data_IF_808892536588
#
_entry.id   IF_808892536588
#
_cell.length_a   1.000
_cell.length_b   1.000
_cell.length_c   1.000
_cell.angle_alpha   90.00
_cell.angle_beta   90.00
_cell.angle_gamma   90.00
#
_symmetry.space_group_name_H-M   'P 1'
#
loop_
_entity.id
_entity.type
_entity.pdbx_description
1 polymer ?
#
# COMPACT_ATOMS: atom_id res chain seq x y z
N UNK A 1 -11.14 -5.76 19.68
CA UNK A 1 -10.73 -5.83 18.34
C UNK A 1 -10.38 -7.39 17.58
N UNK A 2 -11.03 -6.92 16.66
CA UNK A 2 -11.43 -8.45 15.52
C UNK A 2 -9.81 -8.72 15.25
N UNK A 3 -9.79 -9.99 15.54
CA UNK A 3 -8.13 -10.48 15.46
C UNK A 3 -7.77 -10.09 13.83
N UNK A 4 -6.37 -9.66 14.23
CA UNK A 4 -6.21 -8.37 12.88
C UNK A 4 -5.23 -9.81 12.03
N UNK A 5 -5.88 -9.47 10.79
CA UNK A 5 -4.98 -10.46 10.45
C UNK A 5 -4.01 -9.23 9.88
N UNK A 6 -2.36 -9.84 9.33
CA UNK A 6 -1.51 -8.69 9.42
C UNK A 6 -2.16 -8.59 7.21
N UNK A 7 -2.05 -7.25 6.71
CA UNK A 7 -1.97 -7.34 5.29
C UNK A 7 -0.76 -7.55 5.24
N UNK A 8 -0.45 -8.64 4.04
CA UNK A 8 1.06 -8.74 3.42
C UNK A 8 2.17 -8.27 3.22
N UNK A 9 3.30 -8.20 3.28
CA UNK A 9 3.94 -7.33 2.59
C UNK A 9 5.28 -8.11 1.96
N UNK A 10 5.04 -7.02 0.99
CA UNK A 10 7.24 -7.61 0.67
C UNK A 10 7.51 -8.68 -0.56
N UNK A 11 6.80 -8.39 -1.91
CA UNK A 11 6.36 -9.44 -2.78
C UNK A 11 6.27 -10.93 -2.45
N UNK A 12 5.57 -11.10 -1.32
CA UNK A 12 5.42 -12.48 -1.13
C UNK A 12 4.01 -12.46 -1.53
N UNK A 13 3.31 -13.90 -1.25
CA UNK A 13 2.41 -14.22 -1.98
C UNK A 13 1.03 -14.11 -0.95
N UNK A 14 0.13 -13.90 -1.51
CA UNK A 14 -1.21 -13.60 -0.99
C UNK A 14 -1.63 -14.45 0.32
N UNK A 15 -1.35 -14.13 1.45
CA UNK A 15 -2.04 -15.01 3.12
C UNK A 15 -0.78 -15.82 3.34
N UNK A 16 0.36 -15.66 2.83
CA UNK A 16 1.68 -16.09 3.12
C UNK A 16 1.34 -15.46 5.31
N UNK A 17 1.58 -16.58 5.73
CA UNK A 17 1.56 -16.49 7.31
C UNK A 17 3.39 -16.55 7.38
N UNK A 18 3.04 -15.58 8.49
CA UNK A 18 4.93 -16.06 9.17
C UNK A 18 4.84 -17.30 10.11
N UNK A 19 5.93 -17.93 9.89
CA UNK A 19 6.05 -19.43 10.39
C UNK A 19 6.56 -19.30 11.84
N UNK A 20 5.35 -19.36 13.13
CA UNK A 20 5.37 -19.48 14.25
C UNK A 20 6.43 -20.41 14.69
N UNK A 21 7.27 -21.51 14.31
CA UNK A 21 8.83 -22.02 14.71
C UNK A 21 9.76 -20.89 14.00
N UNK A 22 9.87 -20.15 13.08
CA UNK A 22 10.84 -19.38 12.87
C UNK A 22 10.66 -18.10 13.69
N UNK A 23 9.38 -17.75 13.82
CA UNK A 23 9.03 -16.48 14.87
C UNK A 23 9.57 -16.64 16.08
N UNK A 24 9.13 -18.00 16.82
CA UNK A 24 10.22 -18.46 18.03
C UNK A 24 11.05 -18.71 18.20
N UNK A 25 11.83 -19.37 17.10
CA UNK A 25 13.08 -19.07 17.05
C UNK A 25 13.90 -17.51 17.17
N UNK A 26 13.44 -17.12 15.97
CA UNK A 26 13.64 -15.28 15.79
C UNK A 26 13.82 -14.73 17.02
N UNK A 27 13.05 -14.83 17.89
CA UNK A 27 12.21 -14.38 19.84
C UNK A 27 13.18 -14.37 20.22
N UNK A 28 13.55 -16.04 20.35
CA UNK A 28 14.59 -16.81 21.47
C UNK A 28 16.24 -16.45 21.15
N UNK A 29 16.35 -16.64 20.14
CA UNK A 29 17.72 -16.04 19.31
C UNK A 29 18.25 -14.58 19.60
N UNK A 30 17.39 -14.09 19.69
CA UNK A 30 17.04 -12.24 20.21
C UNK A 30 16.65 -11.90 22.01
N UNK A 31 16.61 -13.12 22.56
CA UNK A 31 16.79 -13.05 23.58
C UNK A 31 15.35 -12.72 24.03
N UNK A 32 14.01 -12.47 23.42
CA UNK A 32 13.03 -11.89 23.35
C UNK A 32 11.63 -13.21 24.15
N UNK A 33 12.10 -14.33 23.70
CA UNK A 33 11.74 -15.76 24.43
C UNK A 33 12.72 -16.75 24.87
N UNK A 34 12.47 -17.18 25.88
CA UNK A 34 13.05 -18.28 26.96
C UNK A 34 12.99 -19.49 26.13
N UNK A 35 12.43 -19.84 25.45
CA UNK A 35 12.16 -21.26 25.07
C UNK A 35 12.51 -21.36 23.38
N UNK A 36 12.99 -22.15 23.16
CA UNK A 36 13.28 -22.50 21.63
C UNK A 36 11.84 -23.12 21.52
N UNK A 37 10.82 -22.37 20.97
CA UNK A 37 9.65 -23.01 20.63
C UNK A 37 9.53 -23.89 18.65
N UNK A 38 9.20 -24.72 19.25
CA UNK A 38 8.76 -25.90 18.43
C UNK A 38 9.26 -27.20 17.63
N UNK A 39 9.18 -28.24 17.64
CA UNK A 39 9.38 -29.22 16.61
C UNK A 39 9.45 -28.95 15.68
N UNK A 40 10.63 -28.82 15.02
CA UNK A 40 10.58 -28.63 13.29
C UNK A 40 10.36 -30.10 12.88
N UNK A 41 8.88 -30.45 12.46
CA UNK A 41 8.59 -31.94 11.82
C UNK A 41 9.17 -31.39 10.47
N UNK A 42 10.00 -32.41 9.70
CA UNK A 42 10.45 -32.65 8.75
C UNK A 42 9.93 -32.92 7.52
N UNK A 43 9.14 -32.72 6.70
CA UNK A 43 8.50 -33.22 5.78
C UNK A 43 9.18 -33.19 4.23
N UNK A 44 10.53 -33.39 4.89
CA UNK A 44 11.51 -34.30 3.85
C UNK A 44 12.71 -35.12 4.25
N UNK A 45 12.65 -36.36 4.28
CA UNK A 45 14.24 -37.29 4.03
C UNK A 45 14.13 -37.44 2.75
N UNK A 46 15.39 -37.55 2.28
CA UNK A 46 16.51 -37.83 3.21
C UNK A 46 18.07 -36.93 2.71
N UNK A 47 18.54 -35.81 3.65
CA UNK A 47 20.08 -36.10 3.55
C UNK A 47 20.15 -36.59 5.06
N UNK A 48 20.95 -37.31 5.26
CA UNK A 48 21.25 -37.76 6.67
C UNK A 48 23.05 -36.25 7.28
N UNK A 49 21.60 -35.47 8.41
CA UNK A 49 22.94 -34.81 8.97
C UNK A 49 22.14 -33.89 10.13
N UNK A 50 21.26 -34.63 11.06
CA UNK A 50 21.71 -34.06 12.68
C UNK A 50 20.30 -32.52 12.92
N UNK A 51 19.34 -32.76 13.17
CA UNK A 51 18.62 -32.11 14.01
C UNK A 51 18.24 -33.07 15.64
N UNK A 52 19.01 -32.60 16.44
CA UNK A 52 19.33 -32.97 17.78
C UNK A 52 17.84 -32.45 18.23
N UNK A 53 17.06 -33.17 18.49
CA UNK A 53 15.57 -32.94 19.62
C UNK A 53 16.12 -32.67 20.76
N UNK A 54 16.12 -31.62 20.88
CA UNK A 54 16.94 -31.12 22.64
C UNK A 54 15.95 -29.67 22.84
N UNK A 55 15.24 -30.41 23.87
CA UNK A 55 15.05 -28.77 24.63
C UNK A 55 16.33 -28.32 25.71
N UNK A 56 17.36 -27.62 24.95
CA UNK A 56 18.31 -27.29 25.27
C UNK A 56 18.07 -25.78 26.35
N UNK A 57 17.72 -25.65 27.38
CA UNK A 57 17.49 -24.28 27.73
C UNK A 57 19.03 -23.44 27.77
N UNK A 58 19.56 -23.93 27.76
CA UNK A 58 21.33 -23.21 27.62
C UNK A 58 22.24 -22.91 26.67
N UNK A 59 21.25 -23.56 25.57
CA UNK A 59 22.32 -22.93 24.31
C UNK A 59 22.78 -21.58 24.48
N UNK A 60 24.05 -21.05 24.38
CA UNK A 60 24.37 -19.38 23.91
C UNK A 60 23.25 -18.94 23.08
N UNK A 61 22.93 -17.82 23.07
CA UNK A 61 22.29 -17.56 22.25
C UNK A 61 22.37 -16.20 21.47
N UNK A 62 22.82 -16.52 19.87
CA UNK A 62 23.41 -16.17 19.08
C UNK A 62 23.74 -14.84 18.80
N UNK A 63 22.67 -13.78 19.11
CA UNK A 63 22.28 -12.69 18.84
C UNK A 63 22.48 -11.56 20.53
N UNK A 64 23.28 -10.54 19.91
CA UNK A 64 22.80 -9.53 21.66
C UNK A 64 21.17 -9.60 21.28
N UNK A 65 20.61 -9.49 22.07
CA UNK A 65 19.34 -8.90 22.72
C UNK A 65 19.04 -7.72 22.05
N UNK A 66 18.16 -8.03 21.45
CA UNK A 66 17.33 -6.43 20.32
C UNK A 66 16.84 -5.50 21.26
N UNK A 67 17.09 -4.40 21.84
CA UNK A 67 17.16 -3.51 22.52
C UNK A 67 15.83 -2.66 21.62
N UNK A 68 14.81 -3.11 22.52
CA UNK A 68 13.60 -2.91 22.42
C UNK A 68 13.35 -1.16 22.89
N UNK A 69 13.22 -0.09 21.85
CA UNK A 69 13.02 0.73 22.43
C UNK A 69 11.59 1.10 23.44
N UNK A 70 12.53 1.59 24.29
CA UNK A 70 11.36 1.32 26.03
C UNK A 70 9.98 2.31 25.78
N UNK A 71 8.85 1.42 25.24
CA UNK A 71 7.44 3.03 25.15
C UNK A 71 6.59 2.83 24.31
N UNK A 72 7.03 2.33 22.95
CA UNK A 72 5.93 2.61 21.91
C UNK A 72 4.99 1.50 22.55
N UNK A 73 3.89 2.28 23.18
CA UNK A 73 2.78 1.97 23.33
C UNK A 73 1.82 1.06 21.86
N UNK A 74 1.56 -0.42 22.23
CA UNK A 74 1.37 -0.88 21.07
C UNK A 74 -0.09 -0.06 20.36
N UNK A 75 0.00 0.53 19.68
CA UNK A 75 -0.99 0.96 18.87
C UNK A 75 -1.95 -0.11 17.86
N UNK A 76 -3.38 -0.43 18.67
CA UNK A 76 -3.88 -1.54 17.87
C UNK A 76 -4.15 -1.28 16.47
N UNK A 77 -4.89 -0.41 16.21
CA UNK A 77 -5.18 0.15 15.15
C UNK A 77 -4.04 0.08 13.72
N UNK A 78 -3.06 0.80 13.88
CA UNK A 78 -1.52 0.80 13.11
C UNK A 78 -0.42 0.42 13.50
N UNK A 79 0.48 0.20 12.72
CA UNK A 79 1.64 0.45 12.66
C UNK A 79 2.69 1.30 11.63
N UNK A 80 3.44 2.12 11.79
CA UNK A 80 4.14 2.74 10.88
C UNK A 80 5.60 2.30 10.97
N UNK A 81 5.89 1.42 10.02
CA UNK A 81 7.76 1.21 9.84
C UNK A 81 8.16 2.48 9.47
N UNK A 82 8.54 2.91 10.36
CA UNK A 82 9.11 4.67 9.41
C UNK A 82 10.61 4.38 8.49
N UNK A 83 11.24 3.31 8.86
CA UNK A 83 12.70 2.78 8.01
C UNK A 83 11.97 2.06 6.49
N UNK A 84 11.23 0.93 6.52
CA UNK A 84 10.61 0.59 5.44
C UNK A 84 9.66 1.68 4.68
N UNK A 85 9.40 2.82 5.13
CA UNK A 85 8.03 3.65 5.05
C UNK A 85 6.87 2.50 4.67
N UNK A 86 6.18 2.22 4.99
CA UNK A 86 5.45 0.90 5.26
C UNK A 86 4.19 1.55 6.31
N UNK A 87 3.11 1.50 6.17
CA UNK A 87 1.87 1.45 6.93
C UNK A 87 1.32 -0.08 7.13
N UNK A 88 0.73 -0.49 8.53
CA UNK A 88 -0.34 -1.47 8.25
C UNK A 88 -1.92 -0.82 9.07
N UNK A 89 -2.81 -0.50 8.42
CA UNK A 89 -3.41 -0.06 9.18
C UNK A 89 -5.12 -1.25 9.53
N UNK A 90 -5.48 -1.23 10.63
CA UNK A 90 -6.41 -2.37 11.33
C UNK A 90 -7.86 -1.70 11.01
N UNK A 91 -8.64 -2.45 10.83
CA UNK A 91 -10.14 -1.65 11.32
C UNK A 91 -10.67 -2.12 12.45
N UNK A 92 -11.57 -1.02 13.39
CA UNK A 92 -11.76 -1.42 14.59
C UNK A 92 -12.93 -2.64 14.40
N UNK A 93 -13.33 -2.54 15.68
CA UNK A 93 -14.72 -3.34 15.89
C UNK A 93 -16.07 -3.36 15.14
N UNK A 94 -16.04 -2.44 14.76
CA UNK A 94 -17.04 -1.69 13.73
C UNK A 94 -16.87 -1.64 12.03
N UNK A 95 -15.57 -1.73 12.04
CA UNK A 95 -15.25 -1.33 10.39
C UNK A 95 -14.66 -3.04 9.77
N UNK A 96 -15.04 -3.06 8.48
CA UNK A 96 -14.68 -4.29 7.71
C UNK A 96 -13.03 -4.51 7.48
N UNK A 97 -12.24 -3.26 7.10
CA UNK A 97 -11.51 -3.63 6.20
C UNK A 97 -10.20 -2.80 6.99
N UNK A 98 -8.94 -4.11 6.72
CA UNK A 98 -7.39 -3.72 6.86
C UNK A 98 -6.94 -3.02 5.42
N UNK A 99 -5.89 -2.74 5.76
CA UNK A 99 -4.90 -1.61 4.10
C UNK A 99 -3.48 -2.24 5.01
N UNK A 100 -2.30 -2.64 3.83
CA UNK A 100 -1.00 -2.27 3.80
C UNK A 100 -1.05 -0.90 2.71
N UNK A 101 0.17 -0.03 3.25
CA UNK A 101 0.77 0.70 2.11
C UNK A 101 1.73 1.18 2.10
N UNK A 102 2.65 0.83 1.19
CA UNK A 102 3.98 1.03 0.97
C UNK A 102 4.65 2.09 0.14
N UNK A 103 5.76 2.73 0.20
CA UNK A 103 5.92 4.13 -0.67
C UNK A 103 7.77 3.97 -0.97
N UNK A 104 8.08 3.00 -0.53
CA UNK A 104 9.69 2.09 -1.19
C UNK A 104 9.82 0.81 -1.52
N UNK A 105 10.79 0.82 -2.48
CA UNK A 105 10.98 -0.97 -3.03
C UNK A 105 11.74 -1.39 -1.86
N UNK A 106 12.22 -2.95 -2.20
CA UNK A 106 12.09 -4.33 -1.08
C UNK A 106 13.73 -4.37 -1.54
N UNK A 107 14.99 -3.95 -2.43
CA UNK A 107 15.92 -4.07 -2.51
C UNK A 107 15.96 -4.87 -3.82
N UNK A 108 16.92 -6.13 -3.36
CA UNK A 108 17.10 -7.40 -4.15
C UNK A 108 16.33 -7.92 -4.83
N UNK A 109 15.17 -8.33 -4.55
CA UNK A 109 13.70 -8.57 -4.48
C UNK A 109 12.27 -7.60 -5.07
N UNK A 110 12.72 -6.30 -5.00
CA UNK A 110 11.84 -5.41 -5.37
C UNK A 110 11.09 -5.39 -6.43
N UNK A 111 9.74 -5.37 -6.00
CA UNK A 111 9.26 -4.90 -7.58
C UNK A 111 8.98 -3.02 -7.89
N UNK A 112 8.45 -2.80 -9.08
CA UNK A 112 8.81 -1.74 -9.65
C UNK A 112 7.28 -0.81 -8.93
N UNK A 113 7.26 -0.92 -7.06
CA UNK A 113 5.96 -0.55 -7.18
C UNK A 113 5.39 0.45 -5.66
N UNK A 114 6.62 1.54 -5.96
CA UNK A 114 6.53 2.47 -5.20
C UNK A 114 4.78 3.14 -4.94
N UNK A 115 4.33 3.32 -3.42
CA UNK A 115 3.13 3.83 -3.76
C UNK A 115 1.78 2.89 -3.39
N UNK A 116 2.44 1.18 -3.61
CA UNK A 116 1.47 -0.04 -3.53
C UNK A 116 1.03 0.18 -2.58
N UNK A 117 -0.47 -0.70 -2.10
CA UNK A 117 -1.63 -0.95 -1.32
C UNK A 117 -2.04 -2.41 -1.90
N UNK A 118 -2.36 -2.64 -0.61
CA UNK A 118 -3.44 -4.35 0.11
C UNK A 118 -4.76 -3.70 0.70
N UNK A 119 -5.86 -3.96 0.36
CA UNK A 119 -6.86 -3.62 1.06
C UNK A 119 -7.22 -5.03 1.34
N UNK A 120 -8.12 -5.30 2.20
CA UNK A 120 -8.70 -6.48 3.29
C UNK A 120 -10.19 -6.49 3.46
N UNK A 121 -10.75 -7.03 3.10
CA UNK A 121 -12.07 -7.11 3.67
C UNK A 121 -12.87 -8.88 4.30
N UNK A 122 -12.72 -8.67 5.27
CA UNK A 122 -12.93 -9.55 6.70
C UNK A 122 -12.36 -10.42 6.08
N UNK A 123 -10.74 -10.01 6.46
CA UNK A 123 -9.55 -10.74 6.63
C UNK A 123 -9.10 -11.80 5.41
N UNK A 124 -9.87 -11.19 4.21
CA UNK A 124 -10.02 -11.34 2.61
C UNK A 124 -9.21 -10.41 1.89
N UNK A 125 -7.96 -10.63 1.25
CA UNK A 125 -7.57 -9.69 0.21
C UNK A 125 -8.73 -9.46 -0.65
N UNK A 126 -9.12 -8.29 -1.27
CA UNK A 126 -9.73 -7.64 -1.96
C UNK A 126 -9.32 -7.21 -3.26
N UNK A 127 -8.65 -5.62 -3.14
CA UNK A 127 -8.02 -4.80 -3.96
C UNK A 127 -6.65 -5.15 -4.01
N UNK A 128 -5.36 -4.25 -4.52
CA UNK A 128 -3.98 -4.02 -4.78
C UNK A 128 -3.59 -4.77 -4.87
N UNK A 129 -1.77 -4.75 -4.63
CA UNK A 129 -0.99 -5.66 -4.62
C UNK A 129 -1.40 -7.44 -5.10
N UNK A 130 -1.09 -8.10 -6.22
CA UNK A 130 -1.00 -9.14 -6.70
C UNK A 130 -0.02 -9.91 -5.74
N UNK A 131 0.78 -9.54 -4.89
CA UNK A 131 2.16 -9.78 -4.50
C UNK A 131 3.09 -10.96 -5.46
N UNK A 132 3.84 -12.12 -4.83
CA UNK A 132 5.03 -12.50 -5.25
C UNK A 132 4.58 -13.26 -6.34
N UNK A 133 5.76 -13.93 -7.11
CA UNK A 133 5.08 -15.17 -7.96
C UNK A 133 4.92 -16.75 -7.26
N UNK A 134 4.37 -17.15 -7.86
CA UNK A 134 4.22 -18.53 -6.97
C UNK A 134 5.55 -19.77 -7.46
N UNK A 135 6.26 -19.01 -8.57
CA UNK A 135 7.56 -19.80 -8.74
C UNK A 135 9.05 -19.15 -9.55
N UNK A 136 9.71 -19.23 -9.08
CA UNK A 136 11.34 -18.17 -9.50
C UNK A 136 11.57 -19.18 -10.11
N UNK A 137 12.21 -18.38 -11.27
CA UNK A 137 12.66 -18.45 -12.68
C UNK A 137 14.03 -17.60 -12.92
N UNK A 138 15.12 -18.16 -13.87
CA UNK A 138 16.34 -17.26 -14.37
C UNK A 138 16.00 -15.68 -14.18
N UNK A 139 15.03 -15.84 -14.94
CA UNK A 139 14.52 -14.00 -15.60
C UNK A 139 14.28 -13.50 -14.13
N UNK A 140 14.05 -13.97 -13.24
CA UNK A 140 13.38 -13.22 -12.00
C UNK A 140 14.01 -12.33 -11.33
N UNK A 141 15.86 -13.08 -11.70
CA UNK A 141 17.01 -12.54 -11.15
C UNK A 141 17.32 -11.72 -11.47
N UNK A 142 17.17 -11.38 -12.97
CA UNK A 142 18.07 -10.49 -13.76
C UNK A 142 17.18 -9.20 -14.39
N UNK A 143 17.79 -8.36 -15.65
CA UNK A 143 17.26 -7.24 -15.78
C UNK A 143 15.83 -7.61 -16.30
N UNK A 144 15.68 -8.43 -16.75
CA UNK A 144 14.40 -9.22 -17.32
C UNK A 144 13.24 -9.86 -16.69
N UNK A 145 13.74 -9.26 -15.42
CA UNK A 145 12.11 -9.26 -14.16
C UNK A 145 10.85 -8.38 -14.61
N UNK A 146 11.59 -7.27 -15.14
CA UNK A 146 10.53 -6.32 -15.41
C UNK A 146 9.67 -6.26 -16.30
N UNK A 147 9.87 -7.56 -17.39
CA UNK A 147 9.09 -7.55 -18.38
C UNK A 147 8.00 -8.44 -18.03
N UNK A 148 7.90 -8.89 -16.74
CA UNK A 148 6.82 -9.21 -15.66
C UNK A 148 5.82 -8.19 -15.47
N UNK A 149 4.65 -8.17 -15.50
CA UNK A 149 3.77 -7.06 -15.11
C UNK A 149 4.06 -7.15 -13.38
N UNK A 150 3.85 -8.66 -13.14
CA UNK A 150 3.92 -8.96 -11.81
C UNK A 150 5.36 -8.02 -10.60
N UNK A 151 5.93 -7.81 -11.89
CA UNK A 151 7.72 -7.39 -11.07
C UNK A 151 7.81 -5.48 -11.55
N UNK A 152 7.16 -5.23 -12.88
CA UNK A 152 6.82 -3.78 -13.06
C UNK A 152 5.82 -3.51 -12.67
N UNK A 153 5.58 -1.94 -12.84
CA UNK A 153 4.38 -0.74 -12.08
C UNK A 153 3.80 -1.29 -12.84
N UNK A 154 3.41 -1.93 -13.86
CA UNK A 154 1.65 -1.52 -14.55
C UNK A 154 0.97 -2.72 -13.93
N UNK A 155 1.71 -3.84 -13.30
CA UNK A 155 0.78 -5.16 -12.54
C UNK A 155 0.29 -4.37 -11.36
N UNK A 156 0.67 -3.46 -10.39
CA UNK A 156 0.74 -2.79 -9.25
C UNK A 156 -0.46 -1.68 -9.57
N UNK A 157 -0.98 -1.78 -8.37
CA UNK A 157 -2.35 -0.43 -8.00
C UNK A 157 -1.88 1.15 -7.99
N UNK A 158 -0.41 1.40 -9.01
CA UNK A 158 0.13 2.20 -8.89
C UNK A 158 -0.23 3.21 -10.86
N UNK A 159 0.31 4.59 -10.86
CA UNK A 159 -0.07 5.33 -11.88
C UNK A 159 1.25 4.95 -13.08
N UNK A 160 0.52 4.95 -14.25
CA UNK A 160 1.31 5.44 -15.51
C UNK A 160 1.03 7.37 -15.81
N UNK A 161 2.58 7.96 -15.89
CA UNK A 161 2.46 9.09 -16.13
C UNK A 161 3.12 9.50 -17.55
N UNK A 162 2.47 10.04 -18.69
CA UNK A 162 2.63 10.19 -20.07
C UNK A 162 3.18 8.78 -20.81
N UNK A 163 2.28 7.59 -20.40
CA UNK A 163 2.69 6.60 -21.30
C UNK A 163 3.91 5.82 -20.27
N UNK A 164 4.46 6.70 -19.02
CA UNK A 164 5.95 5.76 -18.25
C UNK A 164 5.16 5.22 -17.34
N UNK A 165 5.74 3.83 -17.36
CA UNK A 165 6.01 3.08 -16.05
C UNK A 165 6.68 3.63 -15.17
N UNK A 166 7.21 3.16 -13.97
CA UNK A 166 7.94 3.34 -12.67
C UNK A 166 9.20 2.76 -13.17
N UNK A 167 10.21 3.90 -13.33
CA UNK A 167 11.62 3.31 -13.36
C UNK A 167 12.00 2.41 -11.88
N UNK A 168 13.11 1.78 -12.37
CA UNK A 168 13.42 0.61 -11.24
C UNK A 168 13.87 1.53 -9.64
N UNK A 169 12.68 0.79 -9.00
CA UNK A 169 12.53 1.22 -7.35
C UNK A 169 13.97 1.52 -7.17
N UNK A 170 15.14 0.27 -6.83
CA UNK A 170 16.12 0.47 -5.83
C UNK A 170 17.10 1.50 -6.93
N UNK A 171 17.42 1.52 -7.78
CA UNK A 171 17.77 2.86 -8.51
C UNK A 171 17.28 4.36 -8.25
N UNK A 172 16.12 4.13 -8.12
CA UNK A 172 15.34 5.28 -7.85
C UNK A 172 15.83 5.97 -6.52
N UNK A 173 15.35 4.78 -5.45
CA UNK A 173 15.95 4.91 -3.96
C UNK A 173 16.90 5.75 -3.45
N UNK A 174 18.03 4.57 -4.40
CA UNK A 174 19.63 5.40 -4.41
C UNK A 174 19.86 6.67 -4.38
N UNK A 175 19.03 7.73 -5.00
CA UNK A 175 19.07 8.86 -5.15
C UNK A 175 17.93 9.92 -5.05
N UNK A 176 16.68 9.27 -4.20
CA UNK A 176 15.50 9.91 -3.98
C UNK A 176 14.88 9.47 -2.46
N UNK A 177 14.44 10.26 -1.56
CA UNK A 177 14.81 9.38 -0.52
C UNK A 177 12.69 10.14 -0.72
N UNK A 178 11.83 8.81 -0.58
CA UNK A 178 10.28 8.58 -0.64
C UNK A 178 9.96 8.44 0.95
N UNK A 179 9.46 9.36 1.43
CA UNK A 179 8.81 9.76 2.57
C UNK A 179 6.69 9.63 2.77
N UNK A 180 6.28 9.12 3.56
CA UNK A 180 5.10 8.51 3.89
C UNK A 180 5.24 9.42 5.41
N UNK A 181 3.97 10.46 4.91
CA UNK A 181 3.71 11.38 5.90
C UNK A 181 2.23 11.07 6.19
N UNK A 182 2.57 11.24 7.56
CA UNK A 182 0.69 10.29 8.30
C UNK A 182 0.29 11.48 9.38
N UNK A 183 -1.41 11.92 9.07
CA UNK A 183 -2.21 12.64 10.09
C UNK A 183 -2.81 11.50 10.72
N UNK A 184 -3.41 11.10 11.86
CA UNK A 184 -3.44 9.54 12.69
C UNK A 184 -4.77 10.44 13.35
N UNK A 185 -5.87 9.24 13.58
CA UNK A 185 -6.69 9.58 14.68
C UNK A 185 -7.41 7.95 14.86
N UNK A 186 -8.27 8.24 16.04
CA UNK A 186 -8.76 7.22 16.34
C UNK A 186 -9.89 6.56 15.54
N UNK A 187 -10.51 7.40 14.43
CA UNK A 187 -11.13 7.08 13.50
C UNK A 187 -10.93 7.30 12.11
N UNK A 188 -9.85 8.20 11.88
CA UNK A 188 -9.63 8.50 10.02
C UNK A 188 -8.24 8.98 10.56
N UNK A 189 -7.46 7.90 9.62
CA UNK A 189 -6.14 8.47 9.31
C UNK A 189 -5.68 8.69 7.95
N UNK A 190 -5.15 9.55 7.53
CA UNK A 190 -4.95 9.99 6.00
C UNK A 190 -2.92 9.83 6.20
N UNK A 191 -2.96 9.08 4.92
CA UNK A 191 -1.45 8.94 4.50
C UNK A 191 -1.21 9.61 3.39
N UNK A 192 0.19 10.16 3.26
CA UNK A 192 0.58 10.94 1.85
C UNK A 192 2.29 10.51 1.45
N UNK A 193 1.92 10.28 0.14
CA UNK A 193 3.68 10.29 -0.20
C UNK A 193 3.62 11.41 -1.84
N UNK A 194 4.87 11.95 -2.31
CA UNK A 194 5.13 12.27 -3.64
C UNK A 194 5.78 11.25 -3.94
N UNK A 195 5.11 10.80 -4.83
CA UNK A 195 5.61 9.50 -6.34
C UNK A 195 6.25 9.98 -7.59
N UNK A 196 6.20 11.28 -7.46
CA UNK A 196 6.72 12.23 -9.58
C UNK A 196 7.93 11.15 -9.09
N UNK A 197 9.44 11.21 -8.55
CA UNK A 197 10.53 10.74 -8.58
C UNK A 197 10.53 9.30 -9.28
N UNK A 198 9.92 8.34 -8.85
CA UNK A 198 9.28 7.08 -9.57
C UNK A 198 8.90 7.19 -10.95
N UNK A 199 8.68 8.34 -11.57
CA UNK A 199 8.80 8.04 -12.84
C UNK A 199 9.95 9.20 -13.62
N UNK A 200 10.36 8.69 -15.03
CA UNK A 200 11.25 9.51 -15.57
C UNK A 200 10.52 10.07 -17.01
N UNK A 201 9.34 11.18 -15.86
CA UNK A 201 8.71 12.14 -16.95
C UNK A 201 9.37 13.68 -16.24
N UNK A 202 10.00 14.19 -17.57
CA UNK A 202 11.18 15.30 -17.38
C UNK A 202 9.74 16.64 -17.04
N UNK A 203 8.49 16.21 -17.42
CA UNK A 203 7.33 17.11 -17.56
C UNK A 203 6.46 17.06 -16.19
N UNK A 204 6.88 16.26 -15.57
CA UNK A 204 5.94 15.77 -13.92
C UNK A 204 6.29 17.06 -13.25
N UNK A 205 5.79 17.47 -12.49
CA UNK A 205 5.91 18.64 -11.36
C UNK A 205 5.74 17.53 -9.79
N UNK A 206 4.62 16.96 -9.89
CA UNK A 206 4.36 15.81 -8.54
C UNK A 206 3.17 14.99 -8.93
N UNK A 207 3.26 14.19 -8.60
CA UNK A 207 2.38 13.20 -8.22
C UNK A 207 2.17 12.55 -6.62
N UNK A 208 0.94 13.53 -6.14
CA UNK A 208 0.73 13.17 -4.68
C UNK A 208 -0.21 12.51 -4.47
N UNK A 209 0.04 10.87 -3.95
CA UNK A 209 -0.84 10.16 -3.15
C UNK A 209 -1.44 10.20 -2.04
N UNK A 210 -2.52 10.05 -1.71
CA UNK A 210 -3.10 10.50 -0.67
C UNK A 210 -4.10 9.05 -0.33
N UNK A 211 -3.68 7.91 0.72
CA UNK A 211 -4.69 7.27 1.14
C UNK A 211 -5.54 7.99 2.48
N UNK A 212 -6.98 7.87 2.22
CA UNK A 212 -7.44 8.08 3.67
C UNK A 212 -8.43 6.49 4.39
N UNK A 213 -8.33 6.15 5.02
CA UNK A 213 -8.50 5.26 5.97
C UNK A 213 -9.35 5.06 7.15
N UNK A 214 -10.87 5.30 6.65
CA UNK A 214 -11.98 5.85 7.58
C UNK A 214 -12.77 4.36 8.08
N UNK A 215 -12.64 4.48 9.92
CA UNK A 215 -13.33 3.48 10.30
C UNK A 215 -14.66 3.84 11.29
N UNK A 216 -15.24 4.50 10.45
CA UNK A 216 -16.72 5.23 10.40
C UNK A 216 -17.30 4.11 9.75
N UNK A 217 -17.99 3.61 11.03
CA UNK A 217 -19.14 2.95 10.40
C UNK A 217 -19.08 1.24 10.35
N UNK A 218 -19.16 0.77 8.99
CA UNK A 218 -18.45 -0.56 8.24
C UNK A 218 -17.01 -0.22 7.95
N UNK A 219 -16.89 1.74 7.65
CA UNK A 219 -15.47 1.88 7.31
C UNK A 219 -15.45 2.01 5.69
N UNK A 220 -14.34 2.84 5.04
CA UNK A 220 -14.02 3.08 4.11
C UNK A 220 -12.47 3.41 3.71
N UNK A 221 -12.29 2.81 2.55
CA UNK A 221 -10.82 3.25 2.19
C UNK A 221 -10.93 4.20 0.56
N UNK A 222 -10.03 5.14 0.81
CA UNK A 222 -9.91 6.21 -0.31
C UNK A 222 -8.74 6.34 -1.11
N UNK A 223 -8.34 6.46 -1.83
CA UNK A 223 -6.96 6.49 -2.51
C UNK A 223 -6.96 8.06 -3.39
N UNK A 224 -6.50 8.67 -3.24
CA UNK A 224 -6.60 9.85 -4.41
C UNK A 224 -5.10 10.11 -4.99
N UNK A 225 -4.66 10.34 -6.12
CA UNK A 225 -4.02 10.60 -6.84
C UNK A 225 -3.87 12.13 -7.33
N UNK A 226 -3.05 12.47 -7.15
CA UNK A 226 -2.98 14.30 -7.90
C UNK A 226 -2.07 14.29 -8.37
N UNK A 227 -1.95 14.52 -9.58
CA UNK A 227 -0.73 14.76 -10.93
C UNK A 227 -0.51 16.17 -11.11
N UNK A 228 0.39 16.43 -11.20
CA UNK A 228 0.72 18.60 -11.67
C UNK A 228 1.82 18.30 -12.46
N UNK A 229 1.73 18.40 -13.59
CA UNK A 229 2.51 18.87 -14.46
C UNK A 229 3.02 20.19 -14.85
N UNK A 230 4.66 20.18 -15.35
CA UNK A 230 5.32 21.72 -15.33
C UNK A 230 4.37 22.51 -16.83
N UNK A 231 4.41 23.82 -16.46
CA UNK A 231 3.93 24.86 -17.31
C UNK A 231 4.42 24.48 -18.72
N UNK A 232 3.29 24.50 -19.10
CA UNK A 232 3.06 23.74 -20.69
C UNK A 232 3.07 22.79 -21.20
N UNK A 233 3.25 21.47 -20.26
CA UNK A 233 2.69 20.56 -20.67
C UNK A 233 1.13 19.66 -20.30
N UNK A 234 0.76 19.18 -20.45
CA UNK A 234 -0.63 18.58 -20.61
C UNK A 234 -0.16 16.59 -19.81
N UNK A 235 -1.71 16.68 -19.31
CA UNK A 235 -2.05 15.91 -18.29
C UNK A 235 -2.10 14.76 -19.68
N UNK A 236 -1.37 13.82 -19.38
CA UNK A 236 -1.55 11.77 -19.61
C UNK A 236 -1.46 11.17 -18.69
N UNK A 237 -2.20 10.98 -17.77
CA UNK A 237 -1.94 9.94 -16.55
C UNK A 237 -3.56 9.00 -16.52
N UNK A 238 -2.70 7.98 -15.63
CA UNK A 238 -3.81 6.94 -15.50
C UNK A 238 -3.32 6.40 -14.26
N UNK A 239 -4.46 6.87 -13.47
CA UNK A 239 -4.56 5.91 -12.12
C UNK A 239 -4.94 4.84 -11.97
N UNK A 240 -4.76 3.79 -11.33
CA UNK A 240 -5.06 2.38 -11.18
C UNK A 240 -5.15 2.19 -9.75
N UNK A 241 -6.49 1.05 -9.76
CA UNK A 241 -6.37 -0.02 -9.01
C UNK A 241 -5.97 -1.85 -9.32
N UNK A 242 -5.95 -2.45 -8.83
CA UNK A 242 -5.75 -3.88 -9.12
C UNK A 242 -6.92 -4.89 -8.32
N UNK A 243 -7.59 -5.75 -8.81
CA UNK A 243 -8.79 -6.36 -8.54
C UNK A 243 -8.36 -7.84 -8.50
N UNK A 244 -8.32 -8.50 -6.77
CA UNK A 244 -7.77 -9.64 -6.87
C UNK A 244 -8.45 -10.75 -6.66
N UNK A 245 -10.21 -10.62 -6.67
CA UNK A 245 -11.68 -10.43 -7.27
C UNK A 245 -12.30 -10.71 -8.67
N UNK A 246 -13.32 -11.19 -8.69
CA UNK A 246 -13.67 -11.29 -9.77
C UNK A 246 -14.56 -9.49 -9.96
N UNK A 247 -14.07 -8.59 -10.98
CA UNK A 247 -14.12 -7.40 -11.26
C UNK A 247 -15.49 -7.09 -11.97
N UNK A 248 -16.43 -6.30 -11.49
CA UNK A 248 -17.90 -6.09 -12.40
C UNK A 248 -17.97 -4.79 -12.54
N UNK A 249 -18.55 -4.15 -13.83
CA UNK A 249 -18.57 -2.68 -13.34
C UNK A 249 -20.31 -2.47 -13.50
N UNK A 250 -20.44 -1.46 -12.85
CA UNK A 250 -21.83 -1.33 -12.27
C UNK A 250 -22.60 0.01 -13.18
N UNK A 251 -21.03 0.64 -13.79
CA UNK A 251 -21.63 1.96 -14.19
C UNK A 251 -20.14 2.31 -14.90
N UNK A 252 -20.11 3.71 -15.71
CA UNK A 252 -19.16 4.31 -16.09
C UNK A 252 -17.81 4.90 -15.25
N UNK A 253 -18.64 4.95 -13.73
CA UNK A 253 -17.49 5.34 -12.36
C UNK A 253 -17.69 4.41 -11.31
N UNK A 254 -18.09 2.99 -11.70
CA UNK A 254 -18.48 2.27 -10.40
C UNK A 254 -18.43 0.68 -10.85
N UNK A 255 -18.35 0.13 -9.42
CA UNK A 255 -18.01 -1.24 -10.04
C UNK A 255 -18.08 -2.14 -8.94
N UNK A 256 -18.66 -3.38 -8.91
CA UNK A 256 -17.78 -4.43 -7.16
C UNK A 256 -16.37 -4.89 -7.99
N UNK A 257 -16.09 -5.55 -6.64
CA UNK A 257 -14.81 -6.67 -6.66
C UNK A 257 -15.50 -7.95 -5.93
N UNK A 258 -15.71 -9.33 -6.10
CA UNK A 258 -16.29 -10.43 -5.15
C UNK A 258 -15.04 -11.16 -5.07
N UNK A 259 -14.98 -11.49 -4.40
CA UNK A 259 -13.49 -12.60 -3.64
C UNK A 259 -14.10 -13.70 -3.72
N UNK A 260 -12.82 -14.96 -3.83
CA UNK A 260 -13.56 -16.49 -3.99
C UNK A 260 -14.06 -16.94 -3.00
N UNK A 261 -14.16 -16.20 -1.66
CA UNK A 261 -14.99 -16.85 -0.36
C UNK A 261 -16.39 -15.88 -0.48
N UNK A 262 -16.91 -15.27 -1.58
CA UNK A 262 -18.12 -14.34 -1.70
C UNK A 262 -18.06 -12.98 -0.60
N UNK A 263 -16.84 -12.06 -0.39
CA UNK A 263 -16.93 -11.38 0.13
C UNK A 263 -16.99 -10.03 -1.41
N UNK A 264 -17.76 -8.95 -1.11
CA UNK A 264 -18.23 -8.02 -2.13
C UNK A 264 -17.81 -6.71 -1.32
N UNK A 265 -17.03 -5.73 -2.29
CA UNK A 265 -16.89 -4.53 -2.40
C UNK A 265 -17.27 -3.37 -3.17
N UNK A 266 -17.93 -2.48 -3.03
CA UNK A 266 -18.47 -1.41 -3.90
C UNK A 266 -16.93 -0.81 -4.18
N UNK A 267 -16.72 -0.37 -5.39
CA UNK A 267 -15.51 0.57 -6.05
C UNK A 267 -16.60 1.76 -6.25
N UNK A 268 -15.86 2.80 -6.05
CA UNK A 268 -16.66 4.23 -6.78
C UNK A 268 -15.49 4.87 -7.42
N UNK A 269 -15.84 5.28 -8.44
CA UNK A 269 -14.44 6.79 -9.45
C UNK A 269 -15.05 7.83 -9.63
N UNK A 270 -13.83 8.88 -9.01
CA UNK A 270 -14.31 10.15 -9.75
C UNK A 270 -12.82 11.21 -10.48
N UNK A 271 -13.19 11.45 -11.03
CA UNK A 271 -11.84 12.49 -11.80
C UNK A 271 -12.30 13.84 -11.46
N UNK A 272 -11.46 14.98 -11.21
CA UNK A 272 -11.31 16.13 -11.91
C UNK A 272 -11.78 16.56 -13.32
N UNK A 273 -11.11 16.04 -14.38
CA UNK A 273 -11.98 16.08 -15.99
C UNK A 273 -12.48 14.76 -16.22
N UNK A 274 -13.02 14.49 -17.71
CA UNK A 274 -13.65 13.57 -17.96
C UNK A 274 -12.00 12.35 -18.00
N UNK A 275 -12.76 11.29 -17.58
CA UNK A 275 -12.04 10.08 -18.27
C UNK A 275 -12.76 8.90 -18.40
N UNK A 276 -11.52 7.54 -19.06
CA UNK A 276 -12.03 6.56 -19.44
C UNK A 276 -11.23 5.17 -18.35
N UNK A 277 -12.17 4.19 -18.25
CA UNK A 277 -12.15 3.16 -17.51
C UNK A 277 -11.67 1.91 -18.53
N UNK A 278 -10.58 1.46 -18.58
CA UNK A 278 -10.26 0.26 -19.19
C UNK A 278 -9.65 -0.68 -18.32
N UNK A 279 -9.92 -2.04 -18.78
CA UNK A 279 -9.63 -3.29 -17.75
C UNK A 279 -8.59 -3.92 -18.78
N UNK A 280 -7.65 -4.77 -17.84
CA UNK A 280 -7.31 -5.66 -18.49
C UNK A 280 -6.54 -6.80 -17.22
N UNK A 281 -6.63 -8.05 -17.96
CA UNK A 281 -6.56 -9.63 -17.05
C UNK A 281 -5.27 -9.72 -17.51
N UNK A 282 -4.41 -9.55 -16.07
CA UNK A 282 -2.71 -10.06 -15.89
C UNK A 282 -2.91 -11.07 -15.76
N UNK A 283 -1.86 -11.85 -16.13
CA UNK A 283 -1.29 -13.04 -15.74
C UNK A 283 0.61 -13.71 -15.87
N UNK A 284 1.11 -13.88 -14.74
CA UNK A 284 2.29 -14.21 -14.92
C UNK A 284 2.62 -15.14 -13.88
N UNK A 285 3.97 -15.69 -13.69
CA UNK A 285 4.13 -16.59 -12.64
C UNK A 285 3.26 -17.15 -12.24
N UNK A 286 1.67 -17.86 -12.80
CA UNK A 286 0.60 -18.45 -12.73
C UNK A 286 0.03 -17.43 -11.05
N UNK A 287 -0.59 -16.21 -11.39
CA UNK A 287 -0.90 -15.68 -10.86
C UNK A 287 -1.51 -14.60 -11.68
N UNK A 288 -2.83 -14.35 -11.13
CA UNK A 288 -3.72 -13.73 -12.42
C UNK A 288 -4.71 -13.16 -11.76
N UNK A 289 -4.93 -11.95 -11.95
CA UNK A 289 -5.75 -10.38 -11.25
C UNK A 289 -5.74 -9.73 -12.56
N UNK A 290 -6.79 -8.89 -12.09
CA UNK A 290 -7.27 -7.55 -12.97
C UNK A 290 -6.87 -6.50 -12.73
N UNK A 291 -6.14 -5.60 -13.92
CA UNK A 291 -5.87 -4.03 -13.63
C UNK A 291 -6.90 -3.58 -14.30
N UNK A 292 -7.85 -2.28 -13.67
CA UNK A 292 -8.27 -1.16 -13.58
C UNK A 292 -7.84 -0.14 -13.74
N UNK A 293 -7.60 0.51 -15.33
CA UNK A 293 -6.89 1.66 -15.48
C UNK A 293 -7.81 2.96 -15.65
N UNK A 294 -7.71 4.12 -15.21
CA UNK A 294 -8.66 5.29 -14.75
C UNK A 294 -7.99 6.59 -15.57
N UNK A 295 -7.69 6.25 -16.84
CA UNK A 295 -7.47 7.61 -18.07
C UNK A 295 -8.05 8.90 -17.90
N UNK A 296 -7.37 9.87 -17.41
CA UNK A 296 -7.84 11.43 -17.76
C UNK A 296 -6.87 12.00 -18.68
N UNK A 297 -6.83 12.64 -19.30
CA UNK A 297 -5.96 13.75 -20.83
C UNK A 297 -6.64 15.07 -20.45
N UNK A 298 -6.08 15.51 -20.42
CA UNK A 298 -6.28 17.42 -20.37
C UNK A 298 -5.30 18.51 -20.56
N UNK A 299 -6.09 19.25 -20.91
CA UNK A 299 -5.14 20.46 -21.04
C UNK A 299 -4.39 21.46 -19.92
N UNK A 300 -4.90 21.17 -18.72
CA UNK A 300 -4.85 21.53 -17.38
C UNK A 300 -3.28 21.54 -17.11
N UNK A 301 -2.60 22.07 -16.33
CA UNK A 301 -1.58 21.80 -15.52
C UNK A 301 -2.00 20.58 -14.35
N UNK A 302 -2.62 20.43 -13.93
CA UNK A 302 -3.09 19.28 -12.88
C UNK A 302 -4.43 18.94 -12.57
N UNK A 303 -4.31 17.47 -12.50
CA UNK A 303 -6.04 16.76 -12.49
C UNK A 303 -5.75 15.59 -11.45
N UNK A 304 -6.52 15.03 -10.69
CA UNK A 304 -6.60 14.05 -9.79
C UNK A 304 -7.94 13.06 -10.34
N UNK A 305 -7.18 11.98 -9.63
CA UNK A 305 -8.21 10.78 -9.83
C UNK A 305 -8.62 10.11 -8.46
N UNK A 306 -9.83 10.07 -7.82
CA UNK A 306 -10.43 9.37 -6.82
C UNK A 306 -10.92 7.79 -6.85
N UNK A 307 -10.67 6.95 -6.26
CA UNK A 307 -10.95 5.47 -5.97
C UNK A 307 -11.66 5.13 -4.42
N UNK A 308 -13.07 5.10 -4.14
CA UNK A 308 -13.45 4.94 -2.86
C UNK A 308 -13.73 3.23 -2.80
N UNK A 309 -13.12 2.99 -2.15
CA UNK A 309 -13.16 1.10 -1.58
C UNK A 309 -14.50 1.04 -0.38
N UNK A 310 -15.65 0.73 -0.76
CA UNK A 310 -16.49 0.83 0.50
C UNK A 310 -17.77 -0.65 0.56
N UNK A 311 -17.99 -0.98 1.46
CA UNK A 311 -19.01 -1.85 2.13
C UNK A 311 -19.97 -2.09 0.32
N UNK A 312 -20.10 -3.25 -0.01
CA UNK A 312 -21.43 -3.50 -0.82
C UNK A 312 -22.73 -3.05 -0.65
N UNK A 313 -22.91 -2.74 0.36
CA UNK A 313 -24.10 -2.14 0.88
C UNK A 313 -24.13 -0.88 0.63
N UNK A 314 -22.97 0.10 0.52
CA UNK A 314 -23.18 1.45 -0.06
C UNK A 314 -23.14 1.32 -1.14
N UNK A 315 -23.80 2.67 -1.96
CA UNK A 315 -24.14 3.02 -3.47
C UNK A 315 -23.06 4.35 -3.64
N UNK A 316 -22.57 4.50 -5.09
CA UNK A 316 -21.76 5.28 -5.44
C UNK A 316 -22.69 6.38 -5.57
N UNK A 317 -22.57 7.57 -5.39
CA UNK A 317 -22.48 8.77 -4.96
C UNK A 317 -23.05 9.47 -7.05
N UNK A 318 -23.93 9.70 -6.85
CA UNK A 318 -24.32 10.47 -8.43
C UNK A 318 -24.02 11.68 -8.68
N UNK A 319 -22.77 11.48 -9.88
CA UNK A 319 -22.58 13.30 -10.21
C UNK A 319 -20.72 13.62 -9.84
N UNK A 320 -19.95 12.68 -9.72
CA UNK A 320 -18.32 12.99 -9.90
C UNK A 320 -18.00 13.65 -8.80
N UNK A 321 -18.59 14.09 -8.04
CA UNK A 321 -17.54 14.42 -7.21
C UNK A 321 -17.41 13.78 -5.35
N UNK A 322 -15.97 13.39 -4.91
CA UNK A 322 -15.91 12.91 -4.27
C UNK A 322 -16.43 13.19 -2.90
N UNK A 323 -16.83 12.05 -2.03
CA UNK A 323 -17.46 12.94 -0.59
C UNK A 323 -16.26 13.54 0.36
N UNK A 324 -16.97 14.76 0.31
CA UNK A 324 -16.08 16.30 1.06
C UNK A 324 -15.68 15.32 2.51
N UNK A 325 -14.26 15.27 3.13
CA UNK A 325 -14.21 14.96 3.94
C UNK A 325 -14.90 15.69 5.10
N UNK A 326 -15.57 15.22 6.18
CA UNK A 326 -16.21 16.03 7.12
C UNK A 326 -15.27 16.44 7.63
N UNK A 327 -14.86 18.25 7.30
CA UNK A 327 -13.88 18.78 8.08
C UNK A 327 -14.96 19.34 9.21
N UNK A 328 -14.82 18.90 10.43
CA UNK A 328 -15.35 19.55 11.48
C UNK A 328 -14.31 21.23 12.01
N UNK A 329 -13.93 21.96 10.46
CA UNK A 329 -13.04 23.00 10.99
C UNK A 329 -14.13 24.28 10.64
N UNK A 330 -14.28 24.92 11.81
CA UNK A 330 -15.29 26.38 11.66
C UNK A 330 -14.53 27.32 11.07
N UNK A 331 -15.34 27.90 10.16
CA UNK A 331 -14.53 28.81 9.58
C UNK A 331 -13.99 30.08 10.32
N UNK A 332 -12.43 30.12 10.21
CA UNK A 332 -11.27 30.94 10.72
C UNK A 332 -11.35 31.65 9.09
N UNK A 333 -11.87 33.23 9.42
CA UNK A 333 -12.02 33.85 8.61
C UNK A 333 -10.35 34.43 8.11
N UNK A 334 -9.52 34.17 6.73
CA UNK A 334 -8.02 34.88 7.08
C UNK A 334 -8.31 35.76 6.23
N UNK A 335 -8.25 36.85 7.71
CA UNK A 335 -7.63 38.64 7.66
C UNK A 335 -6.45 38.82 7.08
N UNK A 336 -5.87 39.07 5.93
CA UNK A 336 -4.69 39.17 5.86
C UNK A 336 -3.82 39.74 6.94
N UNK A 337 -2.74 39.87 7.08
CA UNK A 337 -2.44 40.77 8.03
C UNK A 337 -1.06 41.13 7.38
N UNK A 338 -0.59 41.95 6.61
CA UNK A 338 0.52 42.55 6.44
C UNK A 338 1.61 42.78 7.61
N UNK A 339 2.53 42.20 7.82
CA UNK A 339 3.56 41.83 8.71
C UNK A 339 4.58 43.01 8.53
N UNK A 340 4.36 44.38 8.77
CA UNK A 340 5.69 45.76 8.80
C UNK A 340 6.60 44.98 10.11
N UNK A 341 7.88 44.90 9.51
CA UNK A 341 8.95 44.26 10.31
C UNK A 341 9.59 46.35 11.02
N UNK A 342 9.09 46.16 12.20
CA UNK A 342 10.19 47.67 12.93
C UNK A 342 10.65 47.17 14.16
N UNK A 343 11.74 47.60 14.42
CA UNK A 343 12.20 47.26 15.55
C UNK A 343 12.06 48.02 17.05
N UNK A 344 12.13 47.27 18.00
CA UNK A 344 12.80 48.29 19.47
C UNK A 344 12.91 47.17 20.65
N UNK A 345 14.42 47.49 21.01
CA UNK A 345 15.05 46.92 21.78
C UNK A 345 14.00 47.30 23.11
N UNK A 346 14.56 47.01 24.51
CA UNK A 346 15.18 47.55 26.19
C UNK A 346 13.83 46.58 26.71
N UNK A 347 13.98 46.90 27.79
CA UNK A 347 14.53 46.25 29.09
C UNK A 347 14.61 44.74 29.42
#
# INVERSE_FOLDING_TARGET
MRQPNTAAFGDDHLGTAFSTSIANYVQWAYGSNTLLGGTLVSNSLPSVLMMLTSNVPNLPRACAALARPTAVASDPLRHIFNISQVAVLHASNQSLFDMTFKVTGNGGHSHNDMGSYEILVNNTFVLGDAGGPLYYEARTFDSRRYLSPLMNSFGHPVPVVAGMNQSEAVSVQASHKFQLNATLSPMVDTLTTDLAAAYAVPTLESLVRQVTFDRTGLGKITIQDTVTMKAGAVVDFESAFTALGAWTSTGSASGSVTTANGNIVTVCVFASAPFSINTVILSDYNVTWTRVGIRVKSSTASESVTVVVQPASLVCPVGGKPPVPSSGFSHVCLVSVVAVATWLFVL
#
